data_IF_189684225418
#
_entry.id   IF_189684225418
#
_cell.length_a   1.000
_cell.length_b   1.000
_cell.length_c   1.000
_cell.angle_alpha   90.00
_cell.angle_beta   90.00
_cell.angle_gamma   90.00
#
_symmetry.space_group_name_H-M   'P 1'
#
loop_
_entity.id
_entity.type
_entity.pdbx_description
1 polymer ?
#
# COMPACT_ATOMS: atom_id res chain seq x y z
N UNK A 1 -1.64 -29.26 7.83
CA UNK A 1 -2.64 -27.87 7.88
C UNK A 1 -1.36 -26.98 7.71
N UNK A 2 -1.16 -26.59 6.23
CA UNK A 2 -0.07 -25.65 5.16
C UNK A 2 -0.50 -24.42 6.54
N UNK A 3 0.09 -23.66 7.23
CA UNK A 3 0.23 -22.20 7.59
C UNK A 3 0.39 -21.45 6.53
N UNK A 4 -0.18 -20.81 5.55
CA UNK A 4 -0.12 -19.49 4.95
C UNK A 4 1.05 -18.47 5.16
N UNK A 5 2.29 -18.84 4.83
CA UNK A 5 2.92 -17.38 5.15
C UNK A 5 2.88 -16.43 4.13
N UNK A 6 2.55 -15.37 4.92
CA UNK A 6 2.31 -13.63 4.30
C UNK A 6 3.40 -13.11 4.37
N UNK A 7 4.39 -13.09 3.53
CA UNK A 7 5.72 -12.91 3.68
C UNK A 7 5.36 -11.13 3.41
N UNK A 8 5.55 -9.56 4.07
CA UNK A 8 5.28 -8.82 3.79
C UNK A 8 6.38 -8.14 3.21
N UNK A 9 5.93 -7.66 1.85
CA UNK A 9 7.06 -7.21 0.90
C UNK A 9 7.56 -5.81 0.91
N UNK A 10 6.35 -4.87 1.81
CA UNK A 10 7.17 -3.85 1.59
C UNK A 10 7.77 -2.86 3.03
N UNK A 11 8.93 -2.54 3.23
CA UNK A 11 9.78 -1.96 4.14
C UNK A 11 9.78 -0.62 4.32
N UNK A 12 8.53 -0.57 3.49
CA UNK A 12 8.25 1.07 3.96
C UNK A 12 7.44 1.46 5.58
N UNK A 13 7.67 2.51 6.03
CA UNK A 13 6.91 2.95 7.15
C UNK A 13 5.34 3.42 6.89
N UNK A 14 4.18 3.45 7.85
CA UNK A 14 3.21 3.99 7.44
C UNK A 14 3.51 5.27 6.87
N UNK A 15 4.11 6.57 7.42
CA UNK A 15 4.00 7.81 7.01
C UNK A 15 4.14 7.81 5.86
N UNK A 16 5.29 7.20 5.32
CA UNK A 16 5.93 7.27 4.13
C UNK A 16 5.03 6.61 3.14
N UNK A 17 4.57 5.57 3.72
CA UNK A 17 3.71 4.60 2.74
C UNK A 17 2.43 5.70 2.27
N UNK A 18 2.00 6.38 3.86
CA UNK A 18 0.38 7.31 3.09
C UNK A 18 0.62 8.43 2.28
N UNK A 19 2.07 8.92 2.46
CA UNK A 19 2.71 9.85 1.42
C UNK A 19 2.71 9.18 0.48
N UNK A 20 3.49 8.41 -0.01
CA UNK A 20 3.07 7.73 -1.39
C UNK A 20 2.09 7.61 -2.21
N UNK A 21 1.07 6.63 -1.47
CA UNK A 21 -0.12 7.23 -2.03
C UNK A 21 -0.89 8.91 -2.15
N UNK A 22 -0.83 9.31 -1.52
CA UNK A 22 -1.20 10.81 -1.83
C UNK A 22 -0.10 11.26 -3.03
N UNK A 23 1.18 11.26 -2.95
CA UNK A 23 1.92 11.38 -4.45
C UNK A 23 1.28 10.97 -5.56
N UNK A 24 1.05 9.30 -5.54
CA UNK A 24 0.58 8.79 -6.43
C UNK A 24 -0.60 9.04 -6.97
N UNK A 25 -1.57 9.24 -6.11
CA UNK A 25 -3.13 9.35 -6.09
C UNK A 25 -3.18 10.76 -7.19
N UNK A 26 -2.09 12.03 -7.16
CA UNK A 26 -2.04 13.42 -8.23
C UNK A 26 -1.77 13.35 -9.40
N UNK A 27 -0.48 11.91 -9.55
CA UNK A 27 0.20 12.09 -11.05
C UNK A 27 -0.53 10.71 -11.64
N UNK A 28 -1.17 11.77 -12.57
CA UNK A 28 -2.06 10.90 -14.11
C UNK A 28 -1.25 9.69 -14.64
N UNK A 29 0.02 10.33 -14.44
CA UNK A 29 0.99 9.55 -15.38
C UNK A 29 1.16 7.92 -14.28
N UNK A 30 1.25 7.66 -13.53
CA UNK A 30 1.25 6.37 -12.71
C UNK A 30 0.54 5.34 -12.92
N UNK A 31 0.88 4.35 -12.82
CA UNK A 31 0.21 2.92 -12.95
C UNK A 31 -1.27 2.32 -11.96
N UNK A 32 -2.65 2.73 -12.63
CA UNK A 32 -3.44 2.22 -11.64
C UNK A 32 -3.11 0.83 -10.89
N UNK A 33 -2.53 0.05 -11.03
CA UNK A 33 -2.09 -0.83 -10.37
C UNK A 33 -0.94 -0.86 -9.23
N UNK A 34 -0.42 -0.02 -9.94
CA UNK A 34 0.74 0.40 -8.74
C UNK A 34 -0.18 1.34 -7.53
N UNK A 35 -0.77 1.95 -8.09
CA UNK A 35 -1.39 2.55 -7.14
C UNK A 35 -2.63 1.57 -6.18
N UNK A 36 -3.29 0.06 -6.68
CA UNK A 36 -3.91 -0.55 -5.86
C UNK A 36 -2.85 -1.38 -5.39
N UNK A 37 -1.64 -1.37 -5.13
CA UNK A 37 -0.83 -2.35 -4.48
C UNK A 37 -0.64 -2.08 -3.01
N UNK A 38 -0.62 -0.12 -3.32
CA UNK A 38 -0.31 0.97 -2.32
C UNK A 38 -1.44 0.56 -1.25
N UNK A 39 -2.85 0.58 -2.10
CA UNK A 39 -4.20 1.03 -1.49
C UNK A 39 -4.60 -0.51 -0.26
N UNK A 40 -3.99 -1.66 -1.01
CA UNK A 40 -3.89 -3.12 -0.68
C UNK A 40 -3.01 -3.10 1.00
N UNK A 41 -1.63 -2.52 0.44
CA UNK A 41 -1.22 -2.34 1.54
C UNK A 41 -1.28 -1.40 2.90
N UNK A 42 -2.00 -0.25 2.46
CA UNK A 42 -2.59 0.47 3.70
C UNK A 42 -3.88 -0.12 4.33
N UNK A 43 -4.57 -0.86 3.56
CA UNK A 43 -5.65 -1.47 4.32
C UNK A 43 -4.67 -2.77 4.93
N UNK A 44 -4.18 -3.76 4.57
CA UNK A 44 -3.46 -4.24 5.62
C UNK A 44 -2.98 -3.96 6.69
N UNK A 45 -2.61 -2.85 6.56
CA UNK A 45 -1.94 -2.43 7.88
C UNK A 45 -3.18 -1.07 8.85
N UNK A 46 -4.25 -1.72 7.92
CA UNK A 46 -5.22 -0.90 8.34
C UNK A 46 -5.15 0.80 8.68
N UNK A 47 -4.52 1.22 7.97
CA UNK A 47 -3.82 2.60 7.97
C UNK A 47 -5.32 3.60 6.66
N UNK A 48 -5.65 2.07 6.35
CA UNK A 48 -7.09 3.36 5.56
C UNK A 48 -8.58 3.53 6.61
N UNK A 49 -8.45 3.97 7.77
CA UNK A 49 -9.13 4.70 8.44
C UNK A 49 -10.14 5.46 8.38
N UNK A 50 -11.19 5.97 8.25
CA UNK A 50 -11.89 6.88 8.18
C UNK A 50 -13.43 7.26 8.49
#
# INVERSE_FOLDING_TARGET
MTKKMTHTFWKIDNDDLLDLYEKASRVQEISPQFILLIQNELQRRKLDQK
#
